data_IF_897014454072
#
_entry.id   IF_897014454072
#
_cell.length_a   1.000
_cell.length_b   1.000
_cell.length_c   1.000
_cell.angle_alpha   90.00
_cell.angle_beta   90.00
_cell.angle_gamma   90.00
#
_symmetry.space_group_name_H-M   'P 1'
#
loop_
_entity.id
_entity.type
_entity.pdbx_description
1 polymer ?
#
# COMPACT_ATOMS: atom_id res chain seq x y z
N UNK A 1 9.55 -52.41 -18.92
CA UNK A 1 8.71 -52.77 -17.77
C UNK A 1 7.43 -52.31 -16.83
N UNK A 2 6.38 -52.37 -17.35
CA UNK A 2 5.13 -51.53 -16.74
C UNK A 2 4.49 -52.09 -15.41
N UNK A 3 4.53 -51.37 -14.67
CA UNK A 3 4.06 -51.96 -13.33
C UNK A 3 2.69 -51.18 -13.17
N UNK A 4 1.53 -51.74 -12.76
CA UNK A 4 0.06 -51.74 -12.62
C UNK A 4 0.13 -51.00 -10.79
N UNK A 5 -0.45 -49.98 -10.87
CA UNK A 5 -1.11 -49.26 -9.80
C UNK A 5 -2.10 -49.73 -9.47
N UNK A 6 -2.63 -51.06 -8.54
CA UNK A 6 -3.86 -51.45 -8.55
C UNK A 6 -4.72 -50.12 -7.60
N UNK A 7 -5.77 -49.43 -7.77
CA UNK A 7 -6.81 -48.70 -6.68
C UNK A 7 -7.14 -49.33 -5.73
N UNK A 8 -6.49 -49.17 -4.11
CA UNK A 8 -7.45 -49.59 -3.07
C UNK A 8 -7.74 -48.13 -2.69
N UNK A 9 -9.36 -48.15 -2.69
CA UNK A 9 -10.06 -46.91 -2.03
C UNK A 9 -10.85 -48.12 -0.92
N UNK A 10 -9.67 -47.67 0.37
CA UNK A 10 -10.44 -47.81 1.91
C UNK A 10 -11.33 -46.83 2.17
N UNK A 11 -12.66 -47.44 2.85
CA UNK A 11 -13.52 -46.27 3.34
C UNK A 11 -13.22 -45.79 4.75
N UNK A 12 -13.53 -44.31 4.36
CA UNK A 12 -13.68 -43.09 4.82
C UNK A 12 -14.54 -43.20 6.55
N UNK A 13 -13.84 -43.74 7.65
CA UNK A 13 -15.04 -43.55 8.50
C UNK A 13 -15.51 -41.82 9.34
N UNK A 14 -16.68 -42.08 9.78
CA UNK A 14 -17.52 -41.09 9.44
C UNK A 14 -17.05 -40.42 11.20
N UNK A 15 -16.81 -39.26 11.40
CA UNK A 15 -16.51 -38.30 12.03
C UNK A 15 -17.73 -37.98 12.79
N UNK A 16 -17.69 -37.31 14.06
CA UNK A 16 -18.31 -37.24 15.18
C UNK A 16 -19.61 -36.02 14.39
N UNK A 17 -21.03 -36.16 14.96
CA UNK A 17 -22.11 -35.58 14.33
C UNK A 17 -22.17 -34.28 14.65
N UNK A 18 -21.83 -33.33 14.84
CA UNK A 18 -22.44 -31.52 15.14
C UNK A 18 -23.20 -31.43 15.28
N UNK A 19 -24.01 -31.31 16.06
CA UNK A 19 -25.35 -30.86 16.33
C UNK A 19 -25.20 -29.69 15.57
N UNK A 20 -26.55 -29.63 14.98
CA UNK A 20 -27.06 -28.38 14.45
C UNK A 20 -28.01 -27.68 15.25
N UNK A 21 -26.63 -25.99 14.89
CA UNK A 21 -26.99 -24.77 15.77
C UNK A 21 -28.31 -24.77 14.38
N UNK A 22 -29.28 -23.90 14.87
CA UNK A 22 -30.47 -23.41 14.14
C UNK A 22 -29.61 -22.17 14.06
N UNK A 23 -28.88 -21.87 12.45
CA UNK A 23 -29.05 -20.70 12.26
C UNK A 23 -30.18 -19.84 12.30
N UNK A 24 -30.87 -18.63 12.74
CA UNK A 24 -32.18 -18.17 12.18
C UNK A 24 -32.04 -17.79 10.33
N UNK A 25 -33.38 -18.09 10.00
CA UNK A 25 -34.07 -17.58 9.06
C UNK A 25 -33.42 -16.17 9.00
N UNK A 26 -33.40 -15.66 7.48
CA UNK A 26 -33.36 -13.85 6.82
C UNK A 26 -34.56 -13.71 7.22
N UNK A 27 -34.65 -12.41 7.88
CA UNK A 27 -35.75 -11.35 8.25
C UNK A 27 -36.01 -10.96 6.85
N UNK A 28 -37.03 -10.53 6.44
CA UNK A 28 -37.30 -10.22 5.17
C UNK A 28 -37.78 -8.59 5.08
N UNK A 29 -37.25 -8.05 6.35
CA UNK A 29 -37.36 -6.64 6.34
C UNK A 29 -35.69 -6.07 6.79
N UNK A 30 -34.89 -6.22 6.18
CA UNK A 30 -33.77 -5.36 5.63
C UNK A 30 -33.77 -3.54 5.37
N UNK A 31 -34.17 -3.23 6.48
CA UNK A 31 -34.27 -1.72 6.19
C UNK A 31 -33.00 -1.27 5.42
N UNK A 32 -32.64 -0.16 4.04
CA UNK A 32 -31.32 -0.02 3.87
C UNK A 32 -30.33 1.38 4.80
N UNK A 33 -30.46 1.00 5.41
CA UNK A 33 -30.09 2.22 6.09
C UNK A 33 -28.32 1.37 7.02
N UNK A 34 -27.98 0.57 6.52
CA UNK A 34 -26.47 0.12 7.15
C UNK A 34 -25.16 0.94 6.64
N UNK A 35 -25.97 2.12 5.98
CA UNK A 35 -24.43 3.09 5.27
C UNK A 35 -24.60 4.83 6.00
N UNK A 36 -25.31 4.41 6.89
CA UNK A 36 -25.24 5.76 7.59
C UNK A 36 -25.19 5.55 9.43
N UNK A 37 -23.45 5.98 9.21
CA UNK A 37 -23.08 6.41 10.41
C UNK A 37 -23.71 7.55 11.34
N UNK A 38 -25.09 7.09 11.68
CA UNK A 38 -26.23 7.87 12.91
C UNK A 38 -25.00 7.85 14.10
N UNK A 39 -24.23 8.67 14.05
CA UNK A 39 -23.85 8.81 15.43
C UNK A 39 -24.40 10.37 15.84
N UNK A 40 -24.83 9.79 17.05
CA UNK A 40 -25.98 10.62 17.73
C UNK A 40 -26.31 12.07 17.82
N UNK A 41 -27.45 12.35 17.98
CA UNK A 41 -27.26 14.15 18.11
C UNK A 41 -26.09 14.84 18.76
N UNK A 42 -25.16 15.53 18.29
CA UNK A 42 -25.27 16.88 19.14
C UNK A 42 -23.66 17.23 17.70
N UNK A 43 -23.64 18.50 17.28
CA UNK A 43 -23.07 19.10 16.56
C UNK A 43 -23.15 18.54 14.95
N UNK A 44 -24.02 18.96 14.03
CA UNK A 44 -23.62 18.80 12.19
C UNK A 44 -22.45 19.93 12.25
N UNK A 45 -21.35 20.09 11.62
CA UNK A 45 -20.98 20.95 10.86
C UNK A 45 -19.73 20.67 9.50
N UNK A 46 -20.00 19.50 9.27
CA UNK A 46 -19.16 19.02 8.48
C UNK A 46 -19.70 18.09 7.55
N UNK A 47 -20.23 18.15 6.29
CA UNK A 47 -20.62 17.31 5.75
C UNK A 47 -19.05 16.45 4.87
N UNK A 48 -19.27 15.03 5.39
CA UNK A 48 -18.73 14.57 4.69
C UNK A 48 -19.05 13.59 3.16
N UNK A 49 -17.77 14.19 2.53
CA UNK A 49 -18.11 12.82 1.12
C UNK A 49 -17.11 12.21 1.34
N UNK A 50 -18.17 10.38 1.33
CA UNK A 50 -17.24 9.85 1.10
C UNK A 50 -17.01 8.42 -0.26
N UNK A 51 -15.92 8.35 -0.30
CA UNK A 51 -16.09 7.79 -1.57
C UNK A 51 -16.11 6.13 -1.43
N UNK A 52 -17.57 5.53 -2.11
CA UNK A 52 -17.41 4.37 -1.92
C UNK A 52 -17.52 3.56 -3.13
N UNK A 53 -16.88 2.34 -3.38
CA UNK A 53 -16.72 1.08 -4.30
C UNK A 53 -17.77 0.99 -5.05
N UNK A 54 -19.40 0.50 -4.31
CA UNK A 54 -20.73 0.71 -4.85
C UNK A 54 -20.91 1.74 -5.56
N UNK A 55 -20.91 3.32 -5.57
CA UNK A 55 -21.30 4.14 -6.43
C UNK A 55 -20.82 3.33 -7.62
N UNK A 56 -19.84 2.44 -7.92
CA UNK A 56 -19.04 2.43 -9.29
C UNK A 56 -20.51 1.33 -10.05
N UNK A 57 -21.46 0.71 -9.40
CA UNK A 57 -22.56 -0.29 -9.59
C UNK A 57 -23.61 0.21 -9.84
N UNK A 58 -23.95 1.31 -9.47
CA UNK A 58 -24.93 1.66 -10.14
C UNK A 58 -25.22 3.46 -10.56
N UNK A 59 -23.73 3.68 -11.63
CA UNK A 59 -23.57 5.30 -12.45
C UNK A 59 -24.67 4.80 -13.15
N UNK A 60 -25.13 3.54 -14.08
CA UNK A 60 -26.06 3.50 -15.27
C UNK A 60 -27.08 2.54 -15.11
N UNK A 61 -27.81 2.08 -14.08
CA UNK A 61 -28.56 0.93 -13.97
C UNK A 61 -30.01 2.25 -13.08
N UNK A 62 -29.57 2.35 -11.87
CA UNK A 62 -30.66 3.02 -10.83
C UNK A 62 -30.63 4.66 -10.88
N UNK A 63 -31.30 5.58 -11.17
CA UNK A 63 -31.29 6.93 -11.00
C UNK A 63 -31.39 7.39 -9.28
N UNK A 64 -32.12 6.47 -8.76
CA UNK A 64 -32.30 7.05 -7.09
C UNK A 64 -31.18 6.30 -6.31
N UNK A 65 -30.86 5.37 -6.89
CA UNK A 65 -29.71 4.88 -6.37
C UNK A 65 -28.31 5.16 -6.10
N UNK A 66 -28.33 6.34 -7.64
CA UNK A 66 -27.17 7.15 -8.05
C UNK A 66 -27.77 8.55 -7.07
N UNK A 67 -28.18 9.00 -7.30
CA UNK A 67 -28.72 9.82 -6.05
C UNK A 67 -28.15 10.21 -5.27
N UNK A 68 -27.87 8.83 -3.98
CA UNK A 68 -27.25 8.32 -2.79
C UNK A 68 -26.21 8.94 -2.95
N UNK A 69 -25.13 8.56 -4.09
CA UNK A 69 -23.86 8.82 -4.24
C UNK A 69 -23.76 10.23 -4.84
N UNK A 70 -24.32 10.51 -5.33
CA UNK A 70 -24.21 12.00 -6.35
C UNK A 70 -24.22 13.10 -5.44
N UNK A 71 -25.74 13.35 -4.57
CA UNK A 71 -26.25 13.95 -4.28
C UNK A 71 -25.71 15.16 -3.46
N UNK A 72 -24.26 14.64 -2.68
CA UNK A 72 -23.31 15.71 -2.00
C UNK A 72 -22.51 16.65 -2.73
N UNK A 73 -21.58 15.93 -3.82
CA UNK A 73 -21.08 16.43 -5.44
C UNK A 73 -22.11 17.04 -6.31
N UNK A 74 -22.95 17.21 -6.37
CA UNK A 74 -23.67 18.17 -7.25
C UNK A 74 -24.81 18.82 -6.77
N UNK A 75 -24.73 19.31 -5.31
CA UNK A 75 -25.12 20.19 -4.61
C UNK A 75 -23.96 21.09 -3.87
N UNK A 76 -23.09 20.51 -3.65
CA UNK A 76 -22.05 21.27 -3.72
C UNK A 76 -21.45 21.70 -5.20
N UNK A 77 -21.50 21.61 -5.86
CA UNK A 77 -20.78 22.19 -7.29
C UNK A 77 -19.41 21.09 -7.45
N UNK A 78 -18.78 20.27 -6.60
CA UNK A 78 -17.55 20.13 -6.37
C UNK A 78 -16.90 19.44 -7.84
N UNK A 79 -15.63 19.97 -7.82
CA UNK A 79 -15.18 19.53 -9.59
C UNK A 79 -13.53 18.85 -8.59
N UNK A 80 -12.94 18.15 -9.97
CA UNK A 80 -11.82 17.49 -10.04
C UNK A 80 -11.13 17.71 -11.06
N UNK A 81 -10.01 17.80 -10.53
CA UNK A 81 -8.81 17.63 -11.96
C UNK A 81 -7.98 16.87 -12.13
N UNK A 82 -7.23 15.86 -12.74
CA UNK A 82 -6.35 15.07 -12.71
C UNK A 82 -5.25 15.77 -13.31
N UNK A 83 -4.00 15.32 -13.37
CA UNK A 83 -2.99 16.16 -13.63
C UNK A 83 -1.79 15.10 -13.64
N UNK A 84 -1.22 14.78 -14.49
CA UNK A 84 0.08 14.03 -15.19
C UNK A 84 -0.62 12.21 -14.57
N UNK A 85 -1.76 11.90 -14.86
CA UNK A 85 -2.57 10.65 -14.46
C UNK A 85 -3.55 10.39 -15.42
N UNK A 86 -4.10 9.89 -15.86
CA UNK A 86 -4.90 9.24 -16.55
C UNK A 86 -5.52 7.51 -15.90
N UNK A 87 -5.56 7.77 -14.77
CA UNK A 87 -6.62 6.87 -14.02
C UNK A 87 -7.78 6.66 -14.14
N UNK A 88 -8.79 5.53 -14.64
CA UNK A 88 -9.54 5.67 -15.47
C UNK A 88 -10.83 5.29 -13.98
N UNK A 89 -10.29 4.68 -13.26
CA UNK A 89 -10.94 4.46 -11.75
C UNK A 89 -11.09 5.63 -10.85
N UNK A 90 -9.86 6.02 -11.04
CA UNK A 90 -10.30 7.10 -10.01
C UNK A 90 -10.94 8.42 -10.37
N UNK A 91 -11.10 8.67 -12.26
CA UNK A 91 -11.46 9.45 -12.82
C UNK A 91 -13.27 8.77 -12.75
N UNK A 92 -13.75 7.52 -12.91
CA UNK A 92 -14.92 7.34 -12.73
C UNK A 92 -15.43 7.25 -11.31
N UNK A 93 -14.69 6.80 -10.69
CA UNK A 93 -14.97 7.43 -8.82
C UNK A 93 -15.50 8.78 -8.89
N UNK A 94 -14.73 9.56 -9.39
CA UNK A 94 -15.02 11.40 -8.91
C UNK A 94 -16.07 11.76 -9.87
N UNK A 95 -16.86 11.01 -11.03
CA UNK A 95 -18.10 11.02 -11.61
C UNK A 95 -19.26 10.73 -11.06
N UNK A 96 -19.33 8.91 -10.02
CA UNK A 96 -20.04 8.17 -9.57
C UNK A 96 -20.30 8.81 -8.03
N UNK A 97 -20.04 10.11 -7.97
CA UNK A 97 -19.97 10.49 -6.52
C UNK A 97 -20.50 12.39 -6.96
N UNK A 98 -20.93 12.54 -7.98
CA UNK A 98 -21.10 13.94 -8.29
C UNK A 98 -20.11 14.95 -8.84
N UNK A 99 -19.23 14.28 -8.69
CA UNK A 99 -18.07 15.48 -9.09
C UNK A 99 -17.78 15.70 -10.63
N UNK A 100 -17.64 16.99 -11.26
CA UNK A 100 -17.63 17.45 -12.36
C UNK A 100 -15.80 17.86 -12.49
N UNK A 101 -15.36 16.98 -13.95
CA UNK A 101 -14.29 16.97 -14.17
C UNK A 101 -14.18 18.73 -14.93
N UNK A 102 -12.84 19.84 -14.19
CA UNK A 102 -12.68 20.60 -14.90
C UNK A 102 -11.13 20.91 -15.92
N UNK A 103 -10.80 22.01 -16.82
CA UNK A 103 -9.97 21.94 -17.32
C UNK A 103 -8.56 22.10 -16.26
N UNK A 104 -7.79 21.38 -16.38
CA UNK A 104 -6.55 21.81 -15.69
C UNK A 104 -6.13 23.20 -15.42
N UNK A 105 -6.06 24.06 -16.26
CA UNK A 105 -5.84 25.37 -15.68
C UNK A 105 -7.18 26.31 -14.68
N UNK A 106 -8.37 25.35 -14.75
CA UNK A 106 -9.15 25.92 -13.85
C UNK A 106 -8.43 26.02 -12.19
N UNK A 107 -8.27 27.42 -11.83
CA UNK A 107 -7.86 27.46 -9.93
C UNK A 107 -8.74 27.08 -8.54
N UNK A 108 -10.48 27.42 -9.66
CA UNK A 108 -11.61 27.27 -8.83
C UNK A 108 -11.89 25.82 -8.29
N UNK A 109 -10.75 24.41 -8.23
CA UNK A 109 -11.09 23.06 -8.09
C UNK A 109 -11.10 22.69 -7.04
N UNK A 110 -11.65 21.62 -6.38
CA UNK A 110 -11.98 21.24 -5.13
C UNK A 110 -10.67 20.06 -4.95
N UNK A 111 -10.66 19.16 -5.74
CA UNK A 111 -10.24 18.02 -5.70
C UNK A 111 -9.31 17.53 -6.91
N UNK A 112 -8.03 18.10 -6.35
CA UNK A 112 -6.90 17.77 -7.16
C UNK A 112 -6.28 16.03 -7.31
N UNK A 113 -6.02 15.58 -8.44
CA UNK A 113 -5.06 14.21 -8.66
C UNK A 113 -4.07 14.61 -9.12
N UNK A 114 -2.92 14.15 -8.33
CA UNK A 114 -1.24 14.52 -8.87
C UNK A 114 -0.63 12.80 -9.11
N UNK A 115 -0.28 12.33 -10.50
CA UNK A 115 0.19 10.83 -10.70
C UNK A 115 1.84 11.27 -10.17
N UNK A 116 2.44 12.88 -10.33
CA UNK A 116 3.62 12.66 -9.97
C UNK A 116 4.12 13.20 -8.78
N UNK A 117 4.86 13.31 -8.12
CA UNK A 117 5.71 14.13 -6.89
C UNK A 117 5.20 15.40 -6.93
N UNK A 118 4.40 15.77 -5.90
CA UNK A 118 4.29 17.80 -5.86
C UNK A 118 5.17 18.15 -4.54
N UNK A 119 6.17 19.16 -5.02
CA UNK A 119 6.84 19.41 -4.38
C UNK A 119 6.54 20.32 -3.01
N UNK A 120 6.65 20.19 -2.00
CA UNK A 120 6.09 21.14 -0.63
C UNK A 120 5.88 22.39 -1.00
N UNK A 121 6.70 23.40 -1.93
CA UNK A 121 6.42 24.64 -1.68
C UNK A 121 5.18 25.18 -2.38
N UNK A 122 4.81 23.72 -3.99
CA UNK A 122 3.55 24.06 -4.38
C UNK A 122 2.17 23.48 -3.28
N UNK A 123 2.95 22.76 -2.65
CA UNK A 123 1.29 22.60 -1.99
C UNK A 123 1.25 23.35 -0.82
N UNK A 124 1.89 24.05 -0.44
CA UNK A 124 1.48 25.35 0.02
C UNK A 124 0.88 26.58 -0.61
N UNK A 125 1.08 26.25 -1.75
CA UNK A 125 0.04 27.73 -2.77
C UNK A 125 -1.74 27.06 -3.00
N UNK A 126 -2.06 25.70 -2.63
CA UNK A 126 -3.30 25.43 -2.43
C UNK A 126 -4.28 25.84 -1.36
N UNK A 127 -5.43 26.39 -1.88
CA UNK A 127 -6.47 27.01 -1.04
C UNK A 127 -7.25 26.03 -0.27
N UNK A 128 -7.72 27.12 1.05
CA UNK A 128 -7.91 26.25 1.93
C UNK A 128 -9.20 25.10 1.70
N UNK A 129 -9.98 25.27 0.38
CA UNK A 129 -10.79 24.31 0.04
C UNK A 129 -9.91 22.76 -1.02
N UNK A 130 -8.84 23.62 -1.34
CA UNK A 130 -8.43 22.28 -2.49
C UNK A 130 -7.67 21.34 -1.27
N UNK A 131 -7.97 20.21 -2.12
CA UNK A 131 -7.61 18.96 -1.68
C UNK A 131 -6.68 17.91 -2.64
N UNK A 132 -5.39 17.77 -2.20
CA UNK A 132 -4.26 17.33 -3.40
C UNK A 132 -4.56 15.94 -2.40
N UNK A 133 -4.45 14.75 -3.67
CA UNK A 133 -3.82 13.51 -3.39
C UNK A 133 -2.31 13.06 -2.24
N UNK A 134 -1.87 13.57 -1.80
CA UNK A 134 -0.57 14.02 -1.76
C UNK A 134 -0.07 14.42 -0.18
N UNK A 135 0.52 14.06 0.64
CA UNK A 135 0.98 14.56 1.86
C UNK A 135 2.69 15.59 1.25
N UNK A 136 2.90 16.89 2.10
CA UNK A 136 3.97 16.94 2.27
C UNK A 136 5.35 16.02 3.19
N UNK A 137 6.39 15.35 2.12
CA UNK A 137 7.68 15.11 2.53
C UNK A 137 7.04 13.31 3.02
N UNK A 138 5.73 12.98 2.37
CA UNK A 138 5.49 11.35 2.26
C UNK A 138 6.72 10.52 1.80
N UNK A 139 7.66 11.14 1.13
CA UNK A 139 8.63 10.55 0.46
C UNK A 139 9.38 9.86 1.85
N UNK A 140 9.23 9.97 3.55
CA UNK A 140 9.77 9.91 4.32
C UNK A 140 9.75 8.48 4.31
N UNK A 141 8.37 7.99 4.34
CA UNK A 141 7.47 6.96 4.55
C UNK A 141 8.04 5.99 3.47
N UNK A 142 7.85 6.15 2.31
CA UNK A 142 7.43 5.76 0.94
C UNK A 142 8.55 5.54 0.23
N UNK A 143 10.06 6.09 0.49
CA UNK A 143 11.29 5.82 -0.08
C UNK A 143 11.83 5.10 0.69
N UNK A 144 12.72 3.92 0.05
CA UNK A 144 13.11 2.22 0.81
C UNK A 144 14.29 2.99 1.38
N UNK A 145 14.84 4.19 1.19
CA UNK A 145 15.86 4.42 2.63
C UNK A 145 15.65 5.31 3.07
N UNK A 146 14.76 6.33 3.01
CA UNK A 146 14.34 7.44 3.86
C UNK A 146 13.07 6.40 5.18
N UNK A 147 12.68 5.41 4.73
CA UNK A 147 11.56 4.75 5.57
C UNK A 147 12.71 3.74 6.75
N UNK A 148 13.76 3.04 6.17
CA UNK A 148 15.08 2.22 7.03
C UNK A 148 15.54 3.42 7.99
N UNK A 149 16.51 4.78 7.19
CA UNK A 149 17.10 5.78 8.55
C UNK A 149 16.03 6.26 9.28
N UNK A 150 14.86 6.45 8.89
CA UNK A 150 13.68 6.64 10.01
C UNK A 150 13.28 5.68 10.96
N UNK A 151 13.22 4.40 10.30
CA UNK A 151 13.21 3.18 11.77
C UNK A 151 14.19 3.57 12.47
N UNK A 152 15.39 2.87 11.90
CA UNK A 152 16.61 3.30 12.58
C UNK A 152 17.08 4.40 13.72
N UNK A 153 16.23 5.87 13.34
CA UNK A 153 16.17 6.80 14.58
C UNK A 153 15.27 6.49 15.56
N UNK A 154 13.95 5.51 14.88
CA UNK A 154 13.08 5.36 15.92
C UNK A 154 13.76 4.53 16.85
N UNK A 155 14.05 3.21 16.18
CA UNK A 155 14.96 2.89 17.53
C UNK A 155 15.91 3.37 18.32
N UNK A 156 16.62 3.79 18.10
CA UNK A 156 17.37 4.93 19.17
C UNK A 156 16.77 5.83 20.38
N UNK A 157 15.30 6.41 19.69
CA UNK A 157 14.74 6.75 20.48
C UNK A 157 13.73 5.90 21.54
N UNK A 158 12.99 5.23 20.55
CA UNK A 158 11.83 4.95 21.37
C UNK A 158 11.98 3.08 21.52
N UNK A 159 13.55 2.41 21.16
CA UNK A 159 13.60 1.23 21.35
C UNK A 159 13.49 -0.01 21.08
N UNK A 160 12.78 -1.01 21.33
CA UNK A 160 12.72 -2.27 20.98
C UNK A 160 11.43 -2.21 20.22
N UNK A 161 10.21 -1.31 20.41
CA UNK A 161 9.33 -1.23 19.25
C UNK A 161 9.65 -1.18 18.06
N UNK A 162 10.70 -0.40 18.01
CA UNK A 162 11.52 -0.42 16.41
C UNK A 162 12.41 -1.11 15.97
N UNK A 163 12.70 -2.56 16.90
CA UNK A 163 13.46 -3.15 16.06
C UNK A 163 13.21 -4.50 15.40
N UNK A 164 12.66 -4.04 13.96
CA UNK A 164 11.68 -4.84 13.22
C UNK A 164 12.22 -4.87 12.20
N UNK A 165 13.09 -4.06 11.78
CA UNK A 165 13.62 -3.97 10.44
C UNK A 165 14.98 -5.09 10.23
N UNK A 166 15.52 -5.61 8.79
CA UNK A 166 16.59 -6.10 8.93
C UNK A 166 18.20 -5.01 9.13
N UNK A 167 19.20 -5.58 9.43
CA UNK A 167 20.18 -5.07 9.25
C UNK A 167 20.62 -4.84 7.72
N UNK A 168 20.93 -2.90 7.63
CA UNK A 168 20.72 -2.59 6.37
C UNK A 168 21.91 -1.33 6.17
N UNK A 169 21.85 -1.06 4.60
CA UNK A 169 23.04 0.16 4.30
C UNK A 169 22.55 0.43 3.14
N UNK A 170 23.27 1.56 2.83
CA UNK A 170 22.97 2.73 2.13
C UNK A 170 24.32 3.41 1.28
N UNK A 171 24.33 2.70 -0.12
CA UNK A 171 25.24 3.23 -0.93
C UNK A 171 24.98 4.54 -1.38
N UNK A 172 26.21 5.33 -1.52
CA UNK A 172 27.79 5.12 -1.47
C UNK A 172 28.35 5.34 0.04
N UNK A 173 27.23 6.04 0.74
CA UNK A 173 27.69 6.42 1.96
C UNK A 173 28.14 5.35 3.28
N UNK A 174 27.42 3.67 2.96
CA UNK A 174 28.03 3.09 3.88
C UNK A 174 28.77 2.27 3.52
N UNK A 175 29.18 2.27 2.28
CA UNK A 175 30.34 1.28 1.62
C UNK A 175 31.24 0.35 2.30
N UNK A 176 31.68 0.78 3.66
CA UNK A 176 33.33 0.74 4.06
C UNK A 176 32.56 -0.32 5.49
N UNK A 177 31.03 0.24 5.82
CA UNK A 177 30.38 -0.71 6.82
C UNK A 177 29.81 -1.56 6.23
N UNK A 178 29.45 -1.84 5.22
CA UNK A 178 29.07 -2.68 4.45
C UNK A 178 29.67 -3.58 3.76
N UNK A 179 30.72 -2.86 3.70
CA UNK A 179 32.22 -4.43 3.38
C UNK A 179 32.33 -5.05 4.72
N UNK A 180 32.40 -4.78 5.76
CA UNK A 180 32.93 -5.23 7.15
C UNK A 180 31.67 -6.23 7.63
N UNK A 181 30.18 -6.08 7.11
CA UNK A 181 29.16 -6.50 7.19
C UNK A 181 29.26 -7.93 6.28
N UNK A 182 29.58 -8.33 5.06
CA UNK A 182 30.05 -9.15 4.13
C UNK A 182 31.19 -9.83 4.67
N UNK A 183 32.30 -9.49 4.97
CA UNK A 183 32.97 -10.15 5.39
C UNK A 183 32.62 -11.32 6.50
N UNK A 184 31.60 -10.17 7.65
CA UNK A 184 31.27 -10.96 9.01
C UNK A 184 30.39 -11.94 8.54
N UNK A 185 29.72 -11.73 7.64
CA UNK A 185 28.62 -12.76 7.32
C UNK A 185 29.20 -13.91 6.65
N UNK A 186 29.78 -13.97 5.82
CA UNK A 186 31.09 -15.13 5.05
C UNK A 186 31.65 -15.81 6.27
N UNK A 187 32.18 -15.10 7.25
CA UNK A 187 33.33 -15.89 8.27
C UNK A 187 31.78 -17.14 9.33
N UNK A 188 30.87 -15.80 9.15
CA UNK A 188 29.84 -16.94 10.09
C UNK A 188 29.66 -18.06 9.79
N UNK A 189 28.91 -17.61 8.16
CA UNK A 189 28.68 -18.79 7.27
C UNK A 189 29.92 -19.95 7.52
N UNK A 190 31.00 -19.69 7.13
CA UNK A 190 32.11 -20.60 7.17
C UNK A 190 32.06 -21.28 8.99
N UNK A 191 32.37 -20.55 9.78
CA UNK A 191 32.36 -21.19 10.80
C UNK A 191 30.92 -21.77 11.53
N UNK A 192 30.06 -22.19 10.87
CA UNK A 192 28.78 -22.95 11.40
C UNK A 192 28.57 -24.19 10.10
N UNK A 193 29.82 -24.10 9.46
CA UNK A 193 30.26 -25.29 8.30
C UNK A 193 29.14 -24.93 7.26
N UNK A 194 28.25 -23.87 7.33
CA UNK A 194 27.26 -23.44 5.99
C UNK A 194 27.70 -23.10 5.13
N UNK A 195 27.12 -23.14 3.45
CA UNK A 195 27.32 -22.17 2.56
C UNK A 195 26.67 -20.74 2.45
N UNK A 196 26.61 -19.74 2.05
CA UNK A 196 26.24 -18.72 1.69
C UNK A 196 24.69 -18.70 0.84
N UNK A 197 23.88 -18.65 2.30
CA UNK A 197 22.49 -18.67 1.18
C UNK A 197 22.31 -18.65 -0.27
N UNK A 198 21.48 -19.13 -0.74
CA UNK A 198 21.05 -19.18 -2.44
C UNK A 198 19.58 -18.59 -2.13
N UNK A 199 19.11 -17.39 -2.69
CA UNK A 199 20.13 -16.87 -3.76
C UNK A 199 21.37 -15.54 -3.25
N UNK A 200 21.14 -15.18 -1.86
CA UNK A 200 22.50 -14.59 -1.25
C UNK A 200 21.47 -13.94 0.06
N UNK A 201 22.85 -14.14 0.92
CA UNK A 201 22.94 -13.25 2.08
C UNK A 201 22.50 -11.61 2.27
N UNK A 202 22.50 -11.04 1.20
CA UNK A 202 21.60 -9.51 1.37
C UNK A 202 20.54 -9.46 0.20
N UNK A 203 19.45 -8.96 0.25
CA UNK A 203 18.77 -7.99 -0.63
C UNK A 203 19.33 -7.03 -1.19
N UNK A 204 19.84 -6.39 -2.19
CA UNK A 204 20.00 -4.89 -3.24
C UNK A 204 18.51 -4.48 -3.49
N UNK A 205 18.20 -3.46 -3.12
CA UNK A 205 16.87 -3.26 -3.54
C UNK A 205 17.37 -1.26 -4.14
N UNK A 206 17.48 -0.58 -5.64
CA UNK A 206 17.02 0.55 -6.43
C UNK A 206 16.18 1.50 -4.83
N UNK A 207 16.73 2.64 -4.52
CA UNK A 207 16.32 3.21 -3.46
C UNK A 207 14.58 3.99 -4.01
N UNK A 208 14.88 4.55 -5.08
CA UNK A 208 14.10 5.19 -6.10
C UNK A 208 12.96 4.30 -7.34
N UNK A 209 13.47 2.78 -7.60
CA UNK A 209 12.75 1.60 -8.00
C UNK A 209 11.48 1.29 -7.48
N UNK A 210 10.54 0.58 -8.03
CA UNK A 210 9.34 -0.13 -7.67
C UNK A 210 8.93 -1.26 -8.84
N UNK A 211 8.16 -2.65 -8.23
CA UNK A 211 7.72 -3.32 -8.69
C UNK A 211 8.88 -4.40 -9.17
N UNK A 212 9.64 -4.54 -8.12
CA UNK A 212 10.86 -5.31 -8.04
C UNK A 212 12.20 -5.31 -9.18
N UNK A 213 11.83 -4.19 -9.75
CA UNK A 213 12.88 -3.79 -10.71
C UNK A 213 14.28 -3.50 -10.49
N UNK A 214 14.94 -4.34 -10.81
CA UNK A 214 16.17 -3.89 -10.10
C UNK A 214 17.06 -4.34 -9.06
N UNK A 215 16.26 -5.45 -8.21
CA UNK A 215 16.09 -6.39 -7.33
C UNK A 215 17.22 -7.41 -7.48
N UNK A 216 18.09 -7.36 -6.63
CA UNK A 216 18.65 -8.52 -7.06
C UNK A 216 19.77 -8.82 -5.32
N UNK A 217 20.20 -10.27 -5.61
CA UNK A 217 20.78 -10.72 -4.38
C UNK A 217 22.29 -10.65 -4.04
N UNK A 218 23.10 -10.16 -3.03
CA UNK A 218 24.34 -9.92 -3.11
C UNK A 218 25.23 -11.03 -2.26
N UNK A 219 26.56 -11.10 -2.45
CA UNK A 219 27.35 -11.94 -0.94
C UNK A 219 28.19 -10.96 -0.94
N UNK A 220 29.07 -10.13 -2.04
CA UNK A 220 30.30 -9.98 -1.69
C UNK A 220 30.08 -8.32 -1.87
N UNK A 221 30.75 -7.61 -1.63
CA UNK A 221 30.95 -5.84 -2.01
C UNK A 221 31.44 -6.05 -3.88
N UNK A 222 32.11 -6.82 -4.12
CA UNK A 222 32.08 -7.22 -6.38
C UNK A 222 30.58 -7.16 -6.38
N UNK A 223 29.63 -7.71 -5.66
CA UNK A 223 28.61 -8.00 -6.16
C UNK A 223 27.48 -6.29 -6.66
N UNK A 224 27.95 -5.50 -5.56
CA UNK A 224 27.19 -4.00 -5.54
C UNK A 224 27.87 -3.20 -6.74
N UNK A 225 26.87 -2.34 -7.68
CA UNK A 225 27.26 -1.60 -8.66
C UNK A 225 27.98 -0.24 -7.65
N UNK A 226 28.90 0.13 -8.73
CA UNK A 226 29.36 1.13 -7.80
C UNK A 226 28.82 2.76 -8.16
N UNK A 227 27.27 2.63 -9.04
CA UNK A 227 26.33 3.79 -9.31
C UNK A 227 25.09 3.54 -8.37
N UNK A 228 25.07 4.88 -8.02
CA UNK A 228 23.43 5.30 -7.53
C UNK A 228 23.70 4.71 -5.89
N UNK A 229 22.17 5.27 -5.49
CA UNK A 229 21.63 4.76 -4.06
C UNK A 229 21.18 3.68 -3.93
N UNK A 230 21.49 2.54 -3.65
CA UNK A 230 21.23 1.20 -3.34
C UNK A 230 20.28 1.37 -2.05
N UNK A 231 19.83 0.47 -1.48
CA UNK A 231 19.46 -0.22 -0.36
C UNK A 231 19.50 -2.12 -0.10
N UNK A 232 21.32 -2.20 0.57
CA UNK A 232 21.32 -3.28 0.81
C UNK A 232 20.36 -3.47 2.26
N UNK A 233 20.32 -4.26 2.42
CA UNK A 233 19.26 -5.01 3.35
C UNK A 233 19.65 -7.28 3.67
N UNK A 234 20.19 -6.74 5.18
CA UNK A 234 19.72 -8.14 5.48
C UNK A 234 18.81 -9.41 5.04
N UNK A 235 18.83 -10.25 4.14
CA UNK A 235 17.83 -11.53 3.85
C UNK A 235 17.55 -12.14 4.67
N UNK A 236 16.10 -12.38 5.29
CA UNK A 236 15.53 -12.95 6.36
C UNK A 236 15.51 -14.12 5.62
N UNK A 237 15.42 -15.66 6.30
CA UNK A 237 15.55 -16.54 6.50
C UNK A 237 14.29 -17.44 7.01
N UNK A 238 13.70 -18.05 6.70
CA UNK A 238 12.83 -19.03 6.91
C UNK A 238 13.02 -19.85 8.09
#
# INVERSE_FOLDING_TARGET
MQKNFRNVREPIQAGPKFAKSQSPLPDERAEPNEYLVSRGKKNRDADYLLFSADALLHISHDAKVSEKYTWLGERLRLTFKMMRSDSRLIRTMCHSHGLMQCSSKNPSVNFIWMGAPVKSVKMRELMPWQRLNQFPRSTELTKKDRLYENIERSKSIFGAAFDFIPEFYITPRENKTMSMAFDRVAQEAAASGGQLCFPGEFIVKPTNSRQGKGIFFANSMADIPAEGPLLVSRYLKD
#
